data_IF_497203110779
#
_entry.id   IF_497203110779
#
_cell.length_a   1.000
_cell.length_b   1.000
_cell.length_c   1.000
_cell.angle_alpha   90.00
_cell.angle_beta   90.00
_cell.angle_gamma   90.00
#
_symmetry.space_group_name_H-M   'P 1'
#
loop_
_entity.id
_entity.type
_entity.pdbx_description
1 polymer ?
#
# COMPACT_ATOMS: atom_id res chain seq x y z
N UNK A 1 45.03 31.99 46.37
CA UNK A 1 46.58 32.12 46.95
C UNK A 1 47.48 31.85 45.26
N UNK A 2 47.46 32.54 44.48
CA UNK A 2 48.14 32.86 43.12
C UNK A 2 49.71 32.43 43.01
N UNK A 3 49.99 31.04 42.72
CA UNK A 3 50.96 30.81 43.06
C UNK A 3 51.93 31.37 41.71
N UNK A 4 53.13 32.01 41.34
CA UNK A 4 53.38 32.44 39.95
C UNK A 4 53.82 31.00 39.38
N UNK A 5 53.79 30.76 38.04
CA UNK A 5 53.72 30.00 37.09
C UNK A 5 55.01 29.80 37.15
N UNK A 6 55.65 28.52 36.55
CA UNK A 6 57.26 28.02 36.45
C UNK A 6 57.51 29.09 35.36
N UNK A 7 58.59 29.86 35.65
CA UNK A 7 59.41 30.59 34.06
C UNK A 7 59.67 29.02 32.96
N UNK A 8 59.26 29.25 31.72
CA UNK A 8 59.66 28.44 30.99
C UNK A 8 60.69 29.02 30.05
N UNK A 9 61.64 28.41 29.65
CA UNK A 9 62.43 28.19 28.58
C UNK A 9 62.01 28.60 27.13
N UNK A 10 62.64 29.11 26.75
CA UNK A 10 62.32 29.90 24.77
C UNK A 10 62.25 28.45 23.94
N UNK A 11 62.58 27.42 24.26
CA UNK A 11 61.79 26.37 23.45
C UNK A 11 60.58 25.89 23.84
N UNK A 12 60.09 25.87 25.19
CA UNK A 12 59.36 24.92 26.13
C UNK A 12 58.46 25.86 25.71
N UNK A 13 58.40 27.41 25.54
CA UNK A 13 57.58 28.65 25.41
C UNK A 13 56.76 28.31 23.75
N UNK A 14 58.20 27.79 22.81
CA UNK A 14 57.43 27.76 21.54
C UNK A 14 56.98 26.83 21.59
N UNK A 15 57.23 25.37 21.96
CA UNK A 15 56.47 24.27 21.78
C UNK A 15 55.13 24.57 22.61
N UNK A 16 54.76 25.18 23.63
CA UNK A 16 53.63 25.21 24.20
C UNK A 16 52.53 26.05 23.44
N UNK A 17 52.82 27.36 22.80
CA UNK A 17 52.26 27.87 21.66
C UNK A 17 51.90 26.82 21.08
N UNK A 18 52.41 26.26 19.98
CA UNK A 18 52.32 25.26 19.09
C UNK A 18 50.90 24.49 19.80
N UNK A 19 51.37 23.77 20.74
CA UNK A 19 50.36 22.91 21.08
C UNK A 19 49.02 23.80 22.02
N UNK A 20 48.83 25.32 22.44
CA UNK A 20 47.70 25.79 21.87
C UNK A 20 47.24 26.25 20.92
N UNK A 21 48.08 26.41 20.17
CA UNK A 21 47.25 26.65 18.57
C UNK A 21 46.88 25.29 17.82
N UNK A 22 47.02 24.24 18.28
CA UNK A 22 46.27 22.83 17.56
C UNK A 22 45.30 23.00 18.36
N UNK A 23 44.83 23.28 19.97
CA UNK A 23 43.93 23.40 21.00
C UNK A 23 42.82 24.29 20.27
N UNK A 24 43.00 25.57 20.15
CA UNK A 24 42.29 26.32 19.42
C UNK A 24 41.72 25.85 18.01
N UNK A 25 42.59 25.59 17.24
CA UNK A 25 41.94 24.87 15.81
C UNK A 25 41.03 23.92 16.08
N UNK A 26 41.52 22.96 17.13
CA UNK A 26 40.42 22.20 17.47
C UNK A 26 39.36 22.63 18.03
N UNK A 27 39.32 23.41 19.41
CA UNK A 27 37.77 24.06 19.29
C UNK A 27 36.98 25.01 18.82
N UNK A 28 38.09 25.64 17.59
CA UNK A 28 37.02 26.08 16.60
C UNK A 28 36.31 25.36 15.60
N UNK A 29 37.26 24.40 15.02
CA UNK A 29 37.13 23.19 14.36
C UNK A 29 35.69 22.63 14.52
N UNK A 30 35.46 22.27 15.83
CA UNK A 30 34.01 21.61 16.59
C UNK A 30 32.81 22.66 17.03
N UNK A 31 33.35 24.09 17.04
CA UNK A 31 32.13 24.85 17.46
C UNK A 31 31.79 25.37 15.89
N UNK A 32 32.46 24.79 14.77
CA UNK A 32 31.77 25.31 13.26
C UNK A 32 31.27 23.97 13.30
N UNK A 33 31.31 22.54 13.56
CA UNK A 33 30.67 21.33 13.19
C UNK A 33 29.36 22.06 14.01
N UNK A 34 29.49 22.24 15.40
CA UNK A 34 28.25 22.31 16.05
C UNK A 34 27.23 23.63 14.99
N UNK A 35 27.65 24.26 14.59
CA UNK A 35 26.81 25.20 13.73
C UNK A 35 26.35 25.34 12.76
N UNK A 36 27.18 24.06 11.88
CA UNK A 36 26.65 23.58 10.58
C UNK A 36 25.67 22.34 11.03
N UNK A 37 25.44 22.05 12.53
CA UNK A 37 24.54 21.06 12.78
C UNK A 37 23.36 21.03 11.69
N UNK A 38 22.54 20.12 11.01
CA UNK A 38 21.16 20.09 10.65
C UNK A 38 20.07 20.51 11.65
N UNK A 39 20.07 19.66 13.27
CA UNK A 39 19.30 19.76 14.10
C UNK A 39 19.44 21.53 15.17
N UNK A 40 20.48 22.14 14.76
CA UNK A 40 20.55 23.50 15.34
C UNK A 40 19.83 24.66 14.65
N UNK A 41 20.35 24.32 12.84
CA UNK A 41 19.75 25.30 12.05
C UNK A 41 17.95 24.81 12.18
N UNK A 42 17.47 24.05 12.54
CA UNK A 42 16.42 23.69 12.75
C UNK A 42 15.30 24.29 13.63
N UNK A 43 16.63 24.11 15.22
CA UNK A 43 16.00 24.77 16.36
C UNK A 43 16.30 26.61 16.36
N UNK A 44 16.90 27.24 15.60
CA UNK A 44 17.18 28.55 15.34
C UNK A 44 15.70 28.92 14.28
N UNK A 45 15.46 27.98 13.49
CA UNK A 45 14.32 28.76 12.91
C UNK A 45 13.42 28.79 12.78
N UNK A 46 13.10 27.47 14.21
CA UNK A 46 11.39 27.25 14.45
C UNK A 46 10.90 28.12 15.65
N UNK A 47 9.47 28.47 16.04
CA UNK A 47 8.73 29.51 16.78
C UNK A 47 8.84 27.97 18.19
N UNK A 48 9.51 27.84 18.71
CA UNK A 48 10.29 26.80 20.04
C UNK A 48 9.12 26.90 20.72
N UNK A 49 7.95 25.66 21.83
CA UNK A 49 7.77 25.53 22.42
C UNK A 49 7.50 24.67 23.37
N UNK A 50 7.25 24.51 24.88
CA UNK A 50 7.55 23.23 25.57
C UNK A 50 8.70 22.72 25.92
N UNK A 51 8.83 21.73 25.99
CA UNK A 51 9.72 21.27 26.26
C UNK A 51 11.39 21.90 25.53
N UNK A 52 10.83 21.97 24.14
CA UNK A 52 11.91 22.27 22.90
C UNK A 52 12.39 23.67 23.63
N UNK A 53 12.25 24.32 23.97
CA UNK A 53 11.99 25.86 23.96
C UNK A 53 12.91 26.18 25.44
N UNK A 54 12.53 24.83 26.22
CA UNK A 54 13.50 25.10 27.59
C UNK A 54 14.66 24.93 27.97
N UNK A 55 14.91 23.56 26.48
CA UNK A 55 16.28 23.00 27.05
C UNK A 55 16.70 23.58 25.97
N UNK A 56 16.36 24.23 24.83
CA UNK A 56 16.94 25.16 23.85
C UNK A 56 17.48 26.75 24.23
N UNK A 57 16.91 26.86 25.40
CA UNK A 57 17.65 27.98 26.19
C UNK A 57 18.75 27.80 26.82
N UNK A 58 18.34 26.65 27.60
CA UNK A 58 20.12 26.00 28.06
C UNK A 58 20.58 25.90 26.86
N UNK A 59 20.79 25.16 25.91
CA UNK A 59 21.76 25.00 24.61
C UNK A 59 22.34 26.11 24.26
N UNK A 60 21.34 27.44 24.15
CA UNK A 60 22.05 28.77 23.72
C UNK A 60 22.63 29.30 24.69
N UNK A 61 22.70 29.62 25.78
CA UNK A 61 23.50 29.53 26.74
C UNK A 61 25.00 29.01 26.94
N UNK A 62 24.41 27.58 26.76
CA UNK A 62 25.79 26.97 26.44
C UNK A 62 26.82 27.33 25.40
N UNK A 63 25.81 27.21 24.29
CA UNK A 63 26.66 27.89 22.98
C UNK A 63 27.34 28.79 23.16
N UNK A 64 26.55 30.34 23.74
CA UNK A 64 27.18 31.54 23.81
C UNK A 64 28.19 31.36 24.76
N UNK A 65 28.47 30.81 25.79
CA UNK A 65 29.22 30.48 26.98
C UNK A 65 30.95 29.89 25.76
N UNK A 66 30.71 28.54 25.02
CA UNK A 66 31.55 28.51 24.06
C UNK A 66 32.36 29.38 23.50
N UNK A 67 31.58 30.30 22.67
CA UNK A 67 32.25 31.35 21.29
C UNK A 67 33.07 32.37 22.16
N UNK A 68 32.50 32.70 23.77
CA UNK A 68 33.04 33.88 24.52
C UNK A 68 34.22 33.34 25.10
N UNK A 69 34.48 31.66 25.14
CA UNK A 69 35.69 30.99 25.96
C UNK A 69 37.07 30.99 24.82
N UNK A 70 36.28 30.71 23.69
CA UNK A 70 36.51 30.93 22.80
C UNK A 70 37.74 32.21 21.97
N UNK A 71 36.46 32.91 22.42
CA UNK A 71 37.38 34.17 21.57
C UNK A 71 38.47 34.90 23.38
N UNK A 72 38.22 34.26 24.53
CA UNK A 72 38.83 34.83 25.35
C UNK A 72 40.26 33.83 25.17
N UNK A 73 40.30 32.72 24.64
CA UNK A 73 41.51 31.73 24.41
C UNK A 73 42.22 32.69 23.36
N UNK A 74 41.49 32.78 22.10
CA UNK A 74 42.16 33.13 20.96
C UNK A 74 43.00 34.37 21.64
N UNK A 75 42.08 35.52 22.24
CA UNK A 75 42.46 36.70 22.54
C UNK A 75 44.29 36.37 23.50
N UNK A 76 44.41 35.63 24.29
CA UNK A 76 45.45 35.44 25.12
C UNK A 76 46.59 34.54 24.42
N UNK A 77 46.18 33.66 23.37
CA UNK A 77 47.22 33.36 21.94
C UNK A 77 48.22 34.38 21.33
N UNK A 78 47.14 35.42 20.45
CA UNK A 78 47.40 36.33 20.04
C UNK A 78 48.36 37.29 20.59
N UNK A 79 47.92 37.66 22.39
CA UNK A 79 48.94 37.94 23.00
C UNK A 79 50.35 37.57 23.43
N UNK A 80 50.14 36.29 23.54
CA UNK A 80 51.46 35.43 23.39
C UNK A 80 52.58 35.50 22.15
N UNK A 81 51.50 35.42 21.09
CA UNK A 81 52.50 35.19 19.64
C UNK A 81 52.70 36.91 19.41
N UNK A 82 52.04 37.74 19.45
CA UNK A 82 52.64 39.45 19.78
C UNK A 82 53.95 39.40 20.55
N UNK A 83 53.54 39.14 21.85
CA UNK A 83 54.91 39.01 22.28
C UNK A 83 56.57 38.29 22.37
N UNK A 84 56.31 37.14 21.72
CA UNK A 84 57.36 36.34 21.16
C UNK A 84 57.79 36.31 20.09
N UNK A 85 56.86 37.45 19.23
CA UNK A 85 56.98 38.29 17.69
C UNK A 85 58.06 39.51 17.83
N UNK A 86 57.92 40.10 18.94
CA UNK A 86 58.30 41.39 19.67
C UNK A 86 60.06 41.56 18.78
N UNK A 87 60.66 40.26 19.64
CA UNK A 87 62.61 40.08 19.65
C UNK A 87 62.67 38.54 18.94
N UNK A 88 63.82 38.55 18.26
CA UNK A 88 64.37 37.57 18.40
C UNK A 88 65.10 36.77 19.44
N UNK A 89 65.30 36.92 20.33
CA UNK A 89 65.91 36.47 21.91
C UNK A 89 64.84 37.14 22.90
N UNK A 90 64.15 36.34 23.32
CA UNK A 90 63.60 36.96 24.70
C UNK A 90 64.13 37.44 25.73
N UNK A 91 63.76 38.38 26.23
CA UNK A 91 64.55 38.81 28.01
C UNK A 91 63.54 38.34 29.00
N UNK A 92 64.69 37.80 30.24
CA UNK A 92 63.37 37.46 31.69
C UNK A 92 62.29 37.91 31.56
N UNK A 93 61.59 39.28 32.07
CA UNK A 93 60.73 39.37 31.62
C UNK A 93 59.66 39.13 30.52
N UNK A 94 60.19 39.08 29.62
CA UNK A 94 59.28 38.62 28.53
C UNK A 94 59.03 37.15 28.95
N UNK A 95 59.83 36.12 29.33
CA UNK A 95 59.78 35.13 29.27
C UNK A 95 58.62 34.53 30.38
N UNK A 96 59.19 35.14 31.64
CA UNK A 96 58.15 35.31 32.99
C UNK A 96 56.75 36.13 32.49
N UNK A 97 56.10 37.21 31.37
CA UNK A 97 54.96 37.49 30.97
C UNK A 97 54.52 36.26 30.17
N UNK A 98 55.06 35.93 29.15
CA UNK A 98 55.01 34.85 28.27
C UNK A 98 54.62 33.50 29.07
N UNK A 99 55.53 33.13 30.16
CA UNK A 99 54.93 32.09 30.80
C UNK A 99 53.74 32.26 31.74
N UNK A 100 53.11 33.51 32.22
CA UNK A 100 52.18 34.00 32.61
C UNK A 100 50.79 33.87 31.97
N UNK A 101 50.79 34.46 30.67
CA UNK A 101 50.01 34.26 30.00
C UNK A 101 49.47 32.71 29.24
N UNK A 102 50.76 31.99 29.16
CA UNK A 102 50.40 30.55 28.94
C UNK A 102 49.80 29.57 30.42
N UNK A 103 50.34 29.57 31.07
CA UNK A 103 50.47 28.66 32.50
C UNK A 103 49.10 29.30 33.59
N UNK A 104 49.40 30.83 33.52
CA UNK A 104 48.66 31.64 34.44
C UNK A 104 46.90 31.91 34.15
N UNK A 105 46.42 32.44 34.97
CA UNK A 105 45.27 33.62 34.78
C UNK A 105 45.21 34.34 34.13
N UNK A 106 45.46 34.44 33.08
CA UNK A 106 45.77 35.22 31.76
C UNK A 106 44.31 35.68 30.95
N UNK A 107 43.32 34.80 30.45
CA UNK A 107 42.03 35.02 29.86
C UNK A 107 41.09 36.07 30.80
N UNK A 108 40.82 36.79 30.02
CA UNK A 108 39.82 37.71 30.71
C UNK A 108 38.34 37.30 29.84
N UNK A 109 37.77 37.10 30.85
CA UNK A 109 36.06 36.88 29.76
C UNK A 109 35.54 38.05 30.34
N UNK A 110 34.39 38.66 29.58
CA UNK A 110 33.71 40.09 29.90
C UNK A 110 32.56 39.91 30.94
N UNK A 111 33.08 41.39 31.89
CA UNK A 111 32.19 41.54 33.46
C UNK A 111 31.15 41.12 32.73
N UNK A 112 30.58 40.38 34.20
CA UNK A 112 29.50 39.75 34.94
C UNK A 112 28.97 41.16 35.37
N UNK A 113 27.71 41.76 35.17
CA UNK A 113 26.87 42.45 36.23
C UNK A 113 26.36 41.85 37.37
N UNK A 114 26.88 42.27 38.83
CA UNK A 114 26.91 41.32 39.69
C UNK A 114 25.16 42.14 40.18
N UNK A 115 24.39 41.49 40.26
CA UNK A 115 23.48 41.70 41.01
C UNK A 115 23.46 42.71 42.46
N UNK A 116 22.68 44.05 42.42
CA UNK A 116 22.84 45.11 43.39
C UNK A 116 22.69 44.36 44.88
N UNK A 117 22.38 43.13 44.99
CA UNK A 117 21.69 42.51 46.61
C UNK A 117 23.07 41.63 46.81
N UNK A 118 23.90 41.19 45.85
CA UNK A 118 25.20 40.39 45.97
C UNK A 118 26.17 41.44 46.13
N UNK A 119 25.76 42.32 45.77
CA UNK A 119 27.35 43.32 46.17
C UNK A 119 27.14 44.11 47.75
N UNK A 120 28.53 44.12 48.34
CA UNK A 120 28.86 44.92 49.37
C UNK A 120 28.83 46.41 49.09
N UNK A 121 28.98 47.47 49.54
CA UNK A 121 28.60 48.98 49.19
C UNK A 121 29.94 49.32 48.81
N UNK A 122 31.57 48.73 48.45
CA UNK A 122 32.75 49.10 48.10
C UNK A 122 33.11 48.04 47.27
N UNK A 123 31.64 47.31 46.85
CA UNK A 123 32.55 45.95 46.11
C UNK A 123 32.19 46.57 44.71
N UNK A 124 33.32 46.51 43.37
CA UNK A 124 33.09 46.69 42.22
C UNK A 124 32.37 46.65 41.49
N UNK A 125 31.28 47.24 40.55
CA UNK A 125 30.25 46.58 39.83
C UNK A 125 30.00 46.00 39.10
N UNK A 126 31.73 45.32 38.58
CA UNK A 126 31.85 44.27 37.62
C UNK A 126 33.04 43.94 38.05
N UNK A 127 33.31 42.18 38.06
CA UNK A 127 34.31 41.24 38.43
C UNK A 127 34.88 40.90 37.02
N UNK A 128 36.30 41.20 36.40
CA UNK A 128 36.75 40.37 35.39
C UNK A 128 36.93 38.99 35.87
N UNK A 129 36.45 37.91 35.45
CA UNK A 129 37.04 36.79 35.60
C UNK A 129 38.29 36.46 35.03
N UNK A 130 39.05 36.31 35.37
CA UNK A 130 40.24 35.88 35.10
C UNK A 130 40.40 33.92 35.38
N UNK A 131 41.09 33.89 33.93
CA UNK A 131 41.10 32.27 33.64
C UNK A 131 42.02 31.98 33.40
N UNK A 132 42.72 30.97 33.34
CA UNK A 132 43.82 29.69 32.90
C UNK A 132 42.86 29.32 31.47
N UNK A 133 44.07 29.07 30.59
CA UNK A 133 43.81 28.40 29.07
C UNK A 133 43.01 27.27 29.36
N UNK A 134 43.55 26.44 30.58
CA UNK A 134 43.33 24.94 30.70
C UNK A 134 41.78 24.71 31.57
N UNK A 135 41.46 26.11 32.53
CA UNK A 135 40.06 26.43 33.42
C UNK A 135 39.45 27.04 31.96
N UNK A 136 39.68 27.36 30.73
CA UNK A 136 38.42 27.80 30.05
C UNK A 136 38.07 26.18 29.73
N UNK A 137 39.80 25.56 28.95
CA UNK A 137 38.43 24.34 28.31
C UNK A 137 38.01 23.87 29.20
N UNK A 138 37.91 23.13 30.57
CA UNK A 138 37.50 22.52 31.20
C UNK A 138 36.08 22.91 31.31
N UNK A 139 35.88 24.48 31.68
CA UNK A 139 34.69 24.68 31.71
C UNK A 139 33.47 24.36 30.09
N UNK A 140 34.95 24.27 29.25
CA UNK A 140 33.93 24.54 27.78
C UNK A 140 33.64 22.52 27.83
N UNK A 141 34.15 22.07 28.48
CA UNK A 141 33.64 20.34 27.94
C UNK A 141 32.12 20.31 28.28
N UNK A 142 31.75 20.40 29.64
CA UNK A 142 30.09 20.50 30.13
C UNK A 142 29.53 21.48 29.08
N UNK A 143 29.20 22.45 28.95
CA UNK A 143 28.97 23.21 28.35
C UNK A 143 28.69 22.54 26.56
N UNK A 144 30.16 21.79 26.03
CA UNK A 144 30.05 21.26 24.86
C UNK A 144 28.92 20.46 24.64
N UNK A 145 29.10 19.14 25.85
CA UNK A 145 27.84 18.29 25.87
C UNK A 145 26.98 18.84 26.06
N UNK A 146 26.11 19.72 26.90
CA UNK A 146 24.60 20.24 26.67
C UNK A 146 24.16 20.68 25.61
N UNK A 147 25.06 21.15 24.84
CA UNK A 147 24.88 21.75 23.73
C UNK A 147 24.54 20.87 22.79
N UNK A 148 25.62 19.79 22.54
CA UNK A 148 25.52 18.52 21.45
C UNK A 148 24.17 17.83 21.65
N UNK A 149 23.80 17.88 23.05
CA UNK A 149 22.81 17.04 23.66
C UNK A 149 21.47 17.39 23.51
N UNK A 150 21.42 18.48 23.26
CA UNK A 150 20.27 19.09 22.78
C UNK A 150 19.91 19.10 21.04
N UNK A 151 21.08 19.57 20.73
CA UNK A 151 21.08 19.17 19.30
C UNK A 151 20.85 18.29 18.46
N UNK A 152 21.90 17.25 18.95
CA UNK A 152 21.70 15.68 18.36
C UNK A 152 20.15 15.15 19.04
N UNK A 153 19.92 15.41 20.22
CA UNK A 153 18.35 14.86 20.37
C UNK A 153 17.29 15.48 19.23
N UNK A 154 17.26 16.71 18.95
CA UNK A 154 16.26 17.11 17.70
C UNK A 154 16.54 16.57 16.65
N UNK A 155 17.84 16.52 15.91
CA UNK A 155 18.15 15.66 14.92
C UNK A 155 17.28 14.59 15.00
N UNK A 156 17.85 13.45 15.90
CA UNK A 156 17.48 12.60 16.03
C UNK A 156 15.59 11.63 16.03
N UNK A 157 15.09 13.21 16.41
CA UNK A 157 13.28 12.85 16.19
C UNK A 157 13.45 13.26 14.44
N UNK A 158 14.04 14.05 14.36
CA UNK A 158 13.30 14.77 12.42
C UNK A 158 13.88 13.75 11.72
N UNK A 159 14.64 13.28 12.08
CA UNK A 159 15.48 12.24 10.82
C UNK A 159 14.65 10.44 11.46
N UNK A 160 14.12 10.52 12.06
CA UNK A 160 12.79 9.43 12.85
C UNK A 160 11.66 9.73 11.81
N UNK A 161 11.15 10.56 12.28
CA UNK A 161 9.33 11.36 11.98
C UNK A 161 9.38 11.83 10.19
N UNK A 162 10.05 13.15 9.88
CA UNK A 162 10.08 13.41 8.78
C UNK A 162 9.84 12.43 7.82
N UNK A 163 10.62 11.27 7.16
CA UNK A 163 10.39 10.53 6.87
C UNK A 163 9.01 9.81 6.76
N UNK A 164 8.31 9.38 7.80
CA UNK A 164 7.12 8.73 8.01
C UNK A 164 6.18 9.45 7.31
N UNK A 165 6.34 10.97 8.00
CA UNK A 165 5.01 12.02 7.62
C UNK A 165 5.21 12.66 6.37
N UNK A 166 5.94 12.85 5.65
CA UNK A 166 6.79 12.52 4.01
C UNK A 166 5.86 11.27 3.52
N UNK A 167 5.35 9.96 3.78
CA UNK A 167 5.40 8.70 3.27
C UNK A 167 3.66 9.04 3.26
N UNK A 168 3.07 9.63 4.68
CA UNK A 168 1.34 9.66 4.67
C UNK A 168 1.13 11.01 3.39
N UNK A 169 2.00 12.06 3.87
CA UNK A 169 1.54 13.42 2.73
C UNK A 169 1.38 12.61 1.12
N UNK A 170 2.33 11.92 0.88
CA UNK A 170 2.56 11.36 -0.42
C UNK A 170 1.07 10.40 -0.83
N UNK A 171 0.63 9.65 0.55
CA UNK A 171 0.03 8.79 -0.06
C UNK A 171 -1.51 9.70 0.28
N UNK A 172 -1.70 10.58 0.92
CA UNK A 172 -2.86 11.10 0.58
C UNK A 172 -2.58 12.46 -0.69
N UNK A 173 -1.49 12.64 -1.13
CA UNK A 173 -1.60 13.47 -2.79
C UNK A 173 -2.07 11.83 -3.56
N UNK A 174 -1.36 10.89 -3.37
CA UNK A 174 -2.02 10.02 -4.32
C UNK A 174 -3.44 9.23 -4.20
N UNK A 175 -4.04 9.29 -3.13
CA UNK A 175 -5.33 9.18 -3.18
C UNK A 175 -5.90 10.62 -3.74
N UNK A 176 -5.94 11.23 -3.49
CA UNK A 176 -6.47 12.95 -4.04
C UNK A 176 -6.43 12.67 -5.78
N UNK A 177 -5.45 12.12 -6.22
CA UNK A 177 -5.06 12.43 -7.75
C UNK A 177 -5.76 11.18 -7.77
N UNK A 178 -6.29 10.14 -7.44
CA UNK A 178 -7.21 8.81 -7.83
C UNK A 178 -8.51 9.30 -7.81
N UNK A 179 -8.87 10.22 -7.07
CA UNK A 179 -10.10 10.86 -6.62
C UNK A 179 -10.69 12.02 -7.38
N UNK A 180 -9.60 12.29 -7.73
CA UNK A 180 -9.19 13.75 -9.45
C UNK A 180 -9.95 12.85 -10.51
N UNK A 181 -9.17 11.85 -10.72
CA UNK A 181 -9.32 10.82 -12.08
C UNK A 181 -11.08 10.19 -11.97
N UNK A 182 -11.21 9.92 -10.82
CA UNK A 182 -12.74 9.03 -10.78
C UNK A 182 -14.38 10.05 -11.01
N UNK A 183 -13.43 11.29 -10.99
CA UNK A 183 -14.82 12.79 -11.05
C UNK A 183 -14.25 13.87 -10.20
N UNK A 184 -13.54 13.65 -9.37
CA UNK A 184 -13.48 14.96 -8.32
C UNK A 184 -13.99 14.56 -6.95
N UNK A 185 -13.96 15.52 -6.36
CA UNK A 185 -14.58 15.09 -4.74
C UNK A 185 -16.25 15.05 -4.64
N UNK A 186 -16.83 15.47 -5.43
CA UNK A 186 -18.34 15.59 -5.67
C UNK A 186 -18.92 14.22 -5.61
N UNK A 187 -18.08 13.23 -5.80
CA UNK A 187 -18.41 11.88 -6.22
C UNK A 187 -17.56 10.86 -5.33
N UNK A 188 -16.85 11.54 -4.94
CA UNK A 188 -16.35 10.41 -3.13
C UNK A 188 -16.36 11.32 -2.58
N UNK A 189 -17.76 11.87 -1.37
CA UNK A 189 -17.13 12.86 -0.42
C UNK A 189 -16.80 12.33 1.08
N UNK A 190 -17.39 11.22 1.44
CA UNK A 190 -17.07 10.64 2.48
C UNK A 190 -15.75 10.01 1.96
N UNK A 191 -15.01 9.42 1.38
CA UNK A 191 -13.28 9.22 1.11
C UNK A 191 -12.83 10.73 1.02
N UNK A 192 -13.45 11.37 0.11
CA UNK A 192 -12.27 13.07 0.79
C UNK A 192 -12.51 13.62 1.69
N UNK A 193 -14.09 13.42 3.08
CA UNK A 193 -13.89 13.73 4.32
C UNK A 193 -13.14 12.99 4.97
N UNK A 194 -12.51 11.53 4.69
CA UNK A 194 -11.70 10.83 5.30
C UNK A 194 -10.46 11.62 5.11
N UNK A 195 -9.90 11.67 4.14
CA UNK A 195 -8.62 12.51 3.44
C UNK A 195 -8.58 13.66 4.53
N UNK A 196 -9.49 14.63 4.02
CA UNK A 196 -9.32 15.64 5.17
C UNK A 196 -9.17 15.32 6.44
N UNK A 197 -10.04 14.55 7.26
CA UNK A 197 -9.20 14.13 8.65
C UNK A 197 -8.26 13.73 8.79
N UNK A 198 -7.19 12.66 7.55
CA UNK A 198 -6.24 12.35 7.92
C UNK A 198 -5.35 13.48 7.76
N UNK A 199 -5.57 14.18 6.80
CA UNK A 199 -4.63 15.57 6.60
C UNK A 199 -4.58 16.31 7.76
N UNK A 200 -5.63 16.68 8.38
CA UNK A 200 -5.78 17.86 9.66
C UNK A 200 -4.47 17.12 11.21
N UNK A 201 -4.89 15.55 11.27
CA UNK A 201 -4.02 14.69 11.97
C UNK A 201 -2.66 14.85 11.65
N UNK A 202 -2.56 14.55 10.42
CA UNK A 202 -0.88 14.85 9.70
C UNK A 202 -0.17 16.36 10.46
N UNK A 203 -1.39 17.49 9.83
CA UNK A 203 -0.71 18.62 9.98
C UNK A 203 -0.61 19.52 11.94
N UNK A 204 -1.19 18.39 12.37
CA UNK A 204 -1.15 18.63 14.13
C UNK A 204 0.39 18.02 14.14
N UNK A 205 0.37 16.52 13.81
CA UNK A 205 1.56 15.98 13.78
C UNK A 205 3.27 16.44 13.77
N UNK A 206 2.71 17.58 12.60
CA UNK A 206 3.92 18.13 11.88
C UNK A 206 4.28 19.28 12.32
N UNK A 207 2.88 20.02 13.36
CA UNK A 207 3.12 21.64 13.83
C UNK A 207 4.15 21.25 15.45
N UNK A 208 3.74 19.72 15.75
CA UNK A 208 4.48 19.29 17.20
C UNK A 208 5.21 18.88 16.61
N UNK A 209 6.08 18.08 15.71
CA UNK A 209 7.45 18.04 15.31
C UNK A 209 8.25 18.94 15.12
N UNK A 210 7.78 20.06 14.64
CA UNK A 210 8.58 21.35 14.54
C UNK A 210 7.95 22.37 15.58
N UNK A 211 7.46 22.42 16.55
CA UNK A 211 7.27 23.45 17.51
C UNK A 211 7.46 22.81 18.88
N UNK A 212 8.15 21.44 19.02
CA UNK A 212 8.43 21.04 19.93
C UNK A 212 8.88 19.09 20.14
N UNK A 213 9.70 19.06 18.74
CA UNK A 213 10.68 18.11 18.84
C UNK A 213 10.77 16.88 20.39
N UNK A 214 11.80 17.57 21.12
CA UNK A 214 12.45 17.45 22.58
C UNK A 214 11.12 16.85 23.42
N UNK A 215 10.00 16.66 23.24
CA UNK A 215 8.50 16.36 23.97
C UNK A 215 8.67 15.15 23.52
N UNK A 216 8.70 14.41 22.18
CA UNK A 216 8.74 13.36 21.29
C UNK A 216 10.28 12.24 21.75
N UNK A 217 10.75 12.50 22.21
CA UNK A 217 12.45 11.86 21.96
C UNK A 217 11.97 10.75 23.58
N UNK A 218 11.03 10.32 24.06
CA UNK A 218 10.77 9.31 25.23
C UNK A 218 9.60 8.74 24.55
N UNK A 219 8.77 8.91 23.02
CA UNK A 219 7.75 8.35 23.49
C UNK A 219 7.72 7.26 22.23
N UNK A 220 7.12 6.71 22.46
CA UNK A 220 6.64 5.34 21.48
C UNK A 220 6.70 6.23 20.01
N UNK A 221 7.14 5.33 18.95
CA UNK A 221 6.91 5.79 17.86
C UNK A 221 5.72 5.43 17.43
N UNK A 222 4.53 4.86 17.74
CA UNK A 222 3.49 4.64 17.16
C UNK A 222 2.42 6.02 17.49
N UNK A 223 3.05 7.08 18.36
CA UNK A 223 2.78 7.98 18.86
C UNK A 223 3.36 9.26 18.68
N UNK A 224 2.73 10.26 17.82
CA UNK A 224 3.17 11.66 17.94
C UNK A 224 2.05 12.49 18.66
N UNK A 225 2.25 12.89 19.79
CA UNK A 225 1.72 13.54 20.55
C UNK A 225 0.07 12.68 20.89
N UNK A 226 -0.64 13.32 20.70
CA UNK A 226 -2.16 12.82 20.62
C UNK A 226 -2.32 12.29 19.30
N UNK A 227 -1.52 12.18 18.17
CA UNK A 227 -2.23 11.24 16.83
C UNK A 227 -1.24 10.05 16.74
N UNK A 228 -1.82 8.88 16.94
CA UNK A 228 -1.86 7.75 16.68
C UNK A 228 -1.31 7.66 15.39
N UNK A 229 -0.17 7.06 14.74
CA UNK A 229 0.37 7.08 13.35
C UNK A 229 -0.02 5.69 12.35
N UNK A 230 -0.09 4.75 13.38
CA UNK A 230 -0.49 3.38 12.96
C UNK A 230 -2.22 3.27 12.53
N UNK A 231 -2.79 4.27 13.49
CA UNK A 231 -4.09 4.26 13.20
C UNK A 231 -4.93 5.38 11.98
N UNK A 232 -3.57 6.11 11.45
CA UNK A 232 -3.29 7.43 10.69
C UNK A 232 -3.10 6.81 9.55
N UNK A 233 -2.52 5.39 9.42
CA UNK A 233 -2.03 4.98 7.88
C UNK A 233 -2.61 3.73 7.87
N UNK A 234 -3.40 3.02 9.01
CA UNK A 234 -4.65 2.29 8.64
C UNK A 234 -5.51 3.15 7.85
N UNK A 235 -6.52 4.36 8.43
CA UNK A 235 -7.07 5.06 7.87
C UNK A 235 -6.75 5.44 6.33
N UNK A 236 -5.57 5.83 5.93
CA UNK A 236 -5.49 6.26 4.67
C UNK A 236 -5.31 5.04 3.67
N UNK A 237 -4.77 4.16 3.84
CA UNK A 237 -4.56 2.77 3.29
C UNK A 237 -5.72 2.42 3.41
N UNK A 238 -7.05 2.61 4.03
CA UNK A 238 -8.42 2.19 3.45
C UNK A 238 -8.74 2.85 2.56
N UNK A 239 -9.01 4.20 2.76
CA UNK A 239 -8.97 5.02 1.72
C UNK A 239 -8.56 5.29 0.22
N UNK A 240 -7.08 4.93 0.46
CA UNK A 240 -6.03 4.66 -0.89
C UNK A 240 -6.71 3.34 -1.74
N UNK A 241 -7.21 2.28 -0.53
CA UNK A 241 -7.04 1.05 -1.41
C UNK A 241 -8.61 1.05 -2.09
N UNK A 242 -9.52 1.76 -1.53
CA UNK A 242 -10.97 2.08 -2.19
C UNK A 242 -10.93 3.15 -3.78
N UNK A 243 -10.43 4.34 -3.45
CA UNK A 243 -10.23 4.74 -4.45
C UNK A 243 -9.41 3.69 -5.51
N UNK A 244 -8.20 2.95 -5.25
CA UNK A 244 -7.63 2.60 -6.91
C UNK A 244 -8.49 1.21 -7.15
N UNK A 245 -9.09 0.88 -6.10
CA UNK A 245 -10.18 -0.26 -6.61
C UNK A 245 -11.14 0.06 -7.83
N UNK A 246 -11.80 1.58 -7.54
CA UNK A 246 -12.74 2.12 -8.35
C UNK A 246 -11.59 2.62 -9.32
N UNK A 247 -10.80 3.39 -9.68
CA UNK A 247 -9.48 3.53 -10.85
C UNK A 247 -9.76 2.18 -11.47
N UNK A 248 -9.45 0.93 -11.34
CA UNK A 248 -8.91 -0.21 -12.24
C UNK A 248 -10.63 -0.28 -11.97
N UNK A 249 -11.51 -0.07 -12.04
CA UNK A 249 -12.97 -0.18 -12.30
C UNK A 249 -13.16 0.22 -13.60
N UNK A 250 -13.00 1.99 -13.65
CA UNK A 250 -12.85 2.49 -14.59
C UNK A 250 -12.03 2.45 -15.81
N UNK A 251 -10.67 2.19 -15.49
CA UNK A 251 -9.64 1.97 -16.60
C UNK A 251 -10.28 0.16 -17.40
N UNK A 252 -11.05 -0.80 -16.72
CA UNK A 252 -11.73 -1.63 -17.48
C UNK A 252 -12.88 -1.49 -17.91
N UNK A 253 -13.69 -0.68 -17.82
CA UNK A 253 -14.92 -0.51 -18.13
C UNK A 253 -15.06 -0.62 -19.39
N UNK A 254 -14.73 -0.05 -20.39
CA UNK A 254 -15.06 -0.23 -21.55
C UNK A 254 -14.92 -1.48 -22.46
N UNK A 255 -13.71 -2.53 -21.26
CA UNK A 255 -13.45 -3.30 -22.15
C UNK A 255 -14.40 -4.81 -21.45
N UNK A 256 -14.91 -4.93 -20.39
CA UNK A 256 -15.60 -5.55 -19.69
C UNK A 256 -16.91 -5.46 -20.77
N UNK A 257 -17.49 -3.95 -20.54
CA UNK A 257 -18.92 -3.84 -21.26
C UNK A 257 -18.64 -4.41 -22.71
N UNK A 258 -17.32 -4.26 -23.63
CA UNK A 258 -17.36 -4.46 -24.83
C UNK A 258 -17.79 -6.20 -24.99
N UNK A 259 -16.80 -6.57 -23.80
CA UNK A 259 -16.72 -8.24 -24.05
C UNK A 259 -18.11 -8.53 -23.21
N UNK A 260 -18.93 -8.10 -22.08
CA UNK A 260 -20.76 -8.41 -22.03
C UNK A 260 -21.35 -8.16 -23.43
N UNK A 261 -21.24 -6.85 -24.24
CA UNK A 261 -21.64 -7.44 -25.45
C UNK A 261 -21.83 -8.07 -26.04
N UNK A 262 -20.52 -8.68 -26.87
CA UNK A 262 -20.38 -10.03 -27.69
C UNK A 262 -21.17 -11.01 -26.73
N UNK A 263 -20.74 -11.23 -25.49
CA UNK A 263 -22.02 -12.83 -24.94
C UNK A 263 -22.90 -12.55 -24.93
N UNK A 264 -23.96 -11.14 -25.11
CA UNK A 264 -25.16 -11.08 -25.08
C UNK A 264 -25.58 -11.29 -26.21
N UNK A 265 -24.81 -10.84 -27.77
CA UNK A 265 -24.90 -10.89 -28.94
C UNK A 265 -25.36 -12.35 -29.29
N UNK A 266 -24.10 -13.63 -29.01
CA UNK A 266 -24.00 -14.36 -29.02
C UNK A 266 -24.94 -15.46 -27.65
N UNK A 267 -25.78 -15.01 -26.53
CA UNK A 267 -26.67 -15.27 -26.34
C UNK A 267 -28.33 -14.99 -27.04
N UNK A 268 -28.05 -13.91 -27.31
CA UNK A 268 -29.50 -13.81 -28.19
C UNK A 268 -29.67 -14.57 -29.63
N UNK A 269 -28.47 -14.78 -30.23
CA UNK A 269 -28.20 -15.87 -31.76
C UNK A 269 -28.55 -17.33 -31.16
N UNK A 270 -28.01 -17.55 -30.20
CA UNK A 270 -28.38 -18.77 -29.18
C UNK A 270 -29.88 -18.51 -28.72
N UNK A 271 -30.71 -17.90 -28.11
CA UNK A 271 -32.02 -18.17 -28.32
C UNK A 271 -32.90 -18.46 -29.26
N UNK A 272 -32.61 -17.47 -30.29
CA UNK A 272 -32.94 -17.76 -31.63
C UNK A 272 -33.06 -18.99 -32.23
N UNK A 273 -31.91 -19.29 -32.42
CA UNK A 273 -31.81 -21.18 -32.79
C UNK A 273 -32.35 -22.34 -32.23
N UNK A 274 -32.62 -22.13 -30.65
CA UNK A 274 -33.19 -22.68 -29.92
C UNK A 274 -34.37 -22.86 -29.93
N UNK A 275 -35.46 -21.52 -30.25
CA UNK A 275 -36.66 -21.32 -30.57
C UNK A 275 -36.65 -22.36 -32.10
N UNK A 276 -35.83 -21.98 -32.79
CA UNK A 276 -35.90 -22.74 -34.54
C UNK A 276 -36.02 -24.30 -34.26
N UNK A 277 -35.22 -24.82 -33.12
CA UNK A 277 -35.01 -26.05 -33.08
C UNK A 277 -36.48 -27.20 -32.23
N UNK A 278 -37.00 -25.67 -31.30
CA UNK A 278 -38.06 -26.30 -30.31
C UNK A 278 -39.11 -26.56 -31.21
N UNK A 279 -39.58 -25.56 -32.37
CA UNK A 279 -40.39 -25.43 -33.66
C UNK A 279 -39.89 -26.93 -34.66
N UNK A 280 -38.90 -27.07 -34.81
CA UNK A 280 -38.35 -28.16 -35.50
C UNK A 280 -38.85 -29.56 -34.75
N UNK A 281 -38.16 -30.14 -33.47
CA UNK A 281 -38.50 -30.97 -32.83
C UNK A 281 -39.81 -30.83 -32.51
N UNK A 282 -40.99 -30.15 -32.35
CA UNK A 282 -42.35 -30.13 -31.97
C UNK A 282 -43.17 -30.68 -33.39
N UNK A 283 -42.79 -30.47 -34.69
CA UNK A 283 -43.14 -30.85 -36.16
C UNK A 283 -42.71 -32.15 -36.12
N UNK A 284 -41.88 -32.86 -35.76
CA UNK A 284 -41.51 -34.51 -34.97
C UNK A 284 -41.96 -34.97 -34.54
N UNK A 285 -42.15 -34.30 -33.12
CA UNK A 285 -42.14 -35.83 -31.84
C UNK A 285 -43.73 -35.06 -31.45
N UNK A 286 -44.85 -35.43 -31.18
CA UNK A 286 -46.09 -35.12 -30.73
C UNK A 286 -45.95 -35.11 -28.99
N UNK A 287 -44.25 -35.21 -28.59
CA UNK A 287 -44.54 -34.58 -27.20
C UNK A 287 -44.84 -33.26 -26.69
N UNK A 288 -45.51 -33.08 -25.60
CA UNK A 288 -45.68 -32.33 -25.10
C UNK A 288 -45.25 -31.46 -23.80
N UNK A 289 -44.42 -32.51 -23.38
CA UNK A 289 -42.90 -32.21 -22.78
C UNK A 289 -42.07 -31.13 -23.14
N UNK A 290 -41.74 -30.71 -24.37
CA UNK A 290 -40.46 -30.11 -24.50
C UNK A 290 -40.72 -28.88 -23.99
N UNK A 291 -39.68 -27.89 -23.47
CA UNK A 291 -39.77 -26.81 -22.54
C UNK A 291 -40.22 -25.72 -23.43
N UNK A 292 -40.21 -24.35 -22.82
CA UNK A 292 -39.90 -23.76 -23.42
C UNK A 292 -38.83 -22.76 -23.54
N UNK A 293 -38.19 -21.73 -24.76
CA UNK A 293 -37.10 -21.33 -24.47
C UNK A 293 -37.03 -20.27 -23.55
N UNK A 294 -36.23 -19.97 -22.59
CA UNK A 294 -35.94 -19.13 -21.44
C UNK A 294 -35.24 -17.39 -22.40
N UNK A 295 -36.05 -16.72 -22.72
CA UNK A 295 -35.76 -15.63 -23.29
C UNK A 295 -35.35 -14.27 -21.96
N UNK A 296 -33.90 -14.41 -22.15
CA UNK A 296 -33.09 -12.78 -21.16
C UNK A 296 -31.92 -12.22 -21.76
N UNK A 297 -31.42 -12.48 -23.29
CA UNK A 297 -30.66 -11.34 -24.02
C UNK A 297 -31.27 -10.00 -24.37
N UNK A 298 -33.00 -9.87 -24.49
CA UNK A 298 -33.11 -8.57 -24.98
C UNK A 298 -33.08 -7.68 -23.26
N UNK A 299 -33.54 -8.27 -21.98
CA UNK A 299 -33.79 -7.62 -20.68
C UNK A 299 -32.56 -7.40 -20.20
N UNK A 300 -31.35 -8.47 -20.47
CA UNK A 300 -29.77 -8.08 -19.98
C UNK A 300 -28.92 -6.95 -20.46
N UNK A 301 -29.77 -6.49 -22.27
CA UNK A 301 -29.07 -6.16 -22.74
C UNK A 301 -29.62 -4.63 -22.92
N UNK A 302 -30.66 -4.23 -22.15
CA UNK A 302 -31.18 -3.00 -21.53
C UNK A 302 -30.80 -2.94 -20.23
N UNK A 303 -30.29 -3.63 -19.64
CA UNK A 303 -29.61 -3.44 -18.32
C UNK A 303 -28.09 -3.16 -18.81
N UNK A 304 -27.45 -3.21 -19.66
CA UNK A 304 -26.23 -3.04 -20.11
C UNK A 304 -26.40 -1.42 -20.72
N UNK A 305 -27.22 -1.11 -21.21
CA UNK A 305 -27.31 0.11 -21.72
C UNK A 305 -27.69 1.06 -20.24
N UNK A 306 -28.22 0.72 -18.80
CA UNK A 306 -28.36 1.33 -18.23
C UNK A 306 -26.84 1.55 -17.53
N UNK A 307 -26.01 0.44 -17.08
CA UNK A 307 -24.92 0.15 -16.87
C UNK A 307 -23.88 1.05 -17.11
N UNK A 308 -24.14 1.15 -18.87
CA UNK A 308 -23.18 2.37 -19.56
C UNK A 308 -23.62 3.62 -19.11
N UNK A 309 -24.69 4.11 -19.58
CA UNK A 309 -25.14 5.28 -18.90
C UNK A 309 -24.58 5.60 -17.20
N UNK A 310 -24.57 4.58 -16.25
CA UNK A 310 -23.87 5.02 -15.09
C UNK A 310 -22.35 5.62 -15.49
N UNK A 311 -21.64 4.15 -16.00
CA UNK A 311 -20.09 4.92 -16.39
C UNK A 311 -20.41 6.53 -16.68
N UNK A 312 -20.62 7.03 -17.93
CA UNK A 312 -21.01 8.18 -18.40
C UNK A 312 -21.31 9.01 -17.17
N UNK A 313 -21.91 9.18 -15.87
CA UNK A 313 -22.33 10.13 -15.06
C UNK A 313 -21.04 9.88 -13.58
N UNK A 314 -20.03 8.71 -14.40
CA UNK A 314 -19.38 8.69 -13.44
C UNK A 314 -19.11 7.83 -12.22
N UNK A 315 -20.48 7.24 -11.62
CA UNK A 315 -20.68 6.96 -10.95
C UNK A 315 -20.00 4.98 -10.46
N UNK A 316 -18.83 5.19 -10.06
CA UNK A 316 -17.90 3.92 -10.18
C UNK A 316 -18.67 2.93 -9.10
N UNK A 317 -18.95 3.31 -8.47
CA UNK A 317 -19.30 2.28 -6.99
C UNK A 317 -20.45 1.85 -7.41
N UNK A 318 -21.50 2.17 -8.20
CA UNK A 318 -22.56 1.55 -8.70
C UNK A 318 -22.23 0.58 -9.81
N UNK A 319 -21.54 1.01 -10.80
CA UNK A 319 -20.67 0.70 -12.16
C UNK A 319 -20.31 -0.87 -11.43
N UNK A 320 -19.35 -0.52 -10.38
CA UNK A 320 -18.64 -2.18 -10.34
C UNK A 320 -20.02 -2.89 -9.72
N UNK A 321 -21.01 -2.84 -9.01
CA UNK A 321 -21.75 -3.86 -8.36
C UNK A 321 -22.30 -4.23 -9.42
N UNK A 322 -23.05 -3.17 -10.24
CA UNK A 322 -24.55 -3.73 -11.23
C UNK A 322 -23.45 -4.37 -12.33
N UNK A 323 -22.63 -3.99 -12.86
CA UNK A 323 -21.62 -4.92 -14.08
C UNK A 323 -21.23 -5.94 -13.63
N UNK A 324 -20.98 -6.37 -12.51
CA UNK A 324 -20.35 -7.81 -12.21
C UNK A 324 -21.43 -8.45 -12.15
N UNK A 325 -22.82 -7.95 -11.35
CA UNK A 325 -24.21 -8.96 -11.63
C UNK A 325 -24.64 -9.03 -12.71
N UNK A 326 -24.60 -8.17 -13.75
CA UNK A 326 -25.06 -8.44 -14.95
C UNK A 326 -23.86 -9.41 -16.07
N UNK A 327 -23.15 -9.32 -15.45
CA UNK A 327 -21.89 -10.20 -16.15
C UNK A 327 -22.29 -11.55 -15.44
N UNK A 328 -22.52 -12.17 -14.36
CA UNK A 328 -22.93 -13.26 -13.41
C UNK A 328 -24.60 -13.99 -13.93
N UNK A 329 -25.30 -12.62 -14.39
CA UNK A 329 -26.55 -13.12 -14.85
C UNK A 329 -26.57 -13.52 -16.17
N UNK A 330 -25.62 -12.88 -16.96
CA UNK A 330 -25.59 -13.70 -18.55
C UNK A 330 -24.94 -14.85 -18.70
N UNK A 331 -23.84 -15.49 -17.50
CA UNK A 331 -23.27 -16.59 -17.56
C UNK A 331 -24.65 -17.46 -17.13
N UNK A 332 -24.95 -16.89 -15.98
CA UNK A 332 -26.27 -17.77 -15.75
C UNK A 332 -27.76 -18.28 -16.52
N UNK A 333 -27.69 -17.31 -17.78
CA UNK A 333 -28.56 -17.63 -18.14
C UNK A 333 -28.15 -17.93 -19.54
N UNK A 334 -27.35 -18.31 -20.00
CA UNK A 334 -26.06 -19.42 -21.03
C UNK A 334 -26.48 -20.54 -20.50
N UNK A 335 -26.06 -21.22 -19.23
CA UNK A 335 -26.04 -22.35 -18.87
C UNK A 335 -27.44 -22.67 -18.72
N UNK A 336 -28.82 -22.10 -18.07
CA UNK A 336 -29.98 -22.24 -18.55
C UNK A 336 -30.38 -22.30 -19.81
N UNK A 337 -30.29 -22.17 -20.83
CA UNK A 337 -29.86 -22.10 -22.25
C UNK A 337 -29.44 -22.80 -22.78
N UNK A 338 -28.61 -23.61 -22.58
CA UNK A 338 -27.63 -25.04 -22.78
C UNK A 338 -28.34 -25.93 -22.57
N UNK A 339 -28.73 -26.09 -20.92
CA UNK A 339 -29.69 -26.75 -20.59
C UNK A 339 -31.23 -27.46 -21.27
N UNK A 340 -31.57 -26.08 -21.49
CA UNK A 340 -33.15 -26.17 -21.65
C UNK A 340 -32.91 -26.55 -23.04
N UNK A 341 -32.17 -26.54 -24.21
CA UNK A 341 -31.27 -27.02 -25.11
C UNK A 341 -31.30 -28.61 -25.65
N UNK A 342 -30.30 -29.13 -24.78
CA UNK A 342 -30.76 -30.64 -24.50
C UNK A 342 -31.60 -30.76 -24.15
N UNK A 343 -32.79 -30.55 -23.23
CA UNK A 343 -33.89 -31.36 -23.21
C UNK A 343 -34.73 -30.96 -24.46
N UNK A 344 -34.28 -29.79 -25.30
CA UNK A 344 -35.28 -29.72 -26.26
C UNK A 344 -34.57 -30.54 -27.65
N UNK A 345 -33.48 -31.16 -27.66
CA UNK A 345 -33.21 -32.47 -28.44
C UNK A 345 -32.90 -33.49 -28.00
N UNK A 346 -33.46 -33.51 -26.80
CA UNK A 346 -33.28 -35.54 -26.57
C UNK A 346 -34.56 -35.69 -27.09
N UNK A 347 -35.83 -35.82 -27.18
CA UNK A 347 -36.81 -36.46 -28.09
C UNK A 347 -36.55 -36.39 -29.30
N UNK A 348 -35.81 -35.72 -30.35
CA UNK A 348 -35.56 -36.37 -31.70
C UNK A 348 -34.16 -36.90 -31.69
N UNK A 349 -33.13 -36.84 -30.74
CA UNK A 349 -32.02 -37.59 -30.55
C UNK A 349 -32.50 -39.29 -30.20
N UNK A 350 -33.31 -39.67 -29.08
CA UNK A 350 -34.02 -40.66 -28.50
C UNK A 350 -35.09 -41.14 -29.71
N UNK A 351 -35.49 -41.06 -30.58
CA UNK A 351 -36.12 -41.06 -31.96
C UNK A 351 -35.25 -41.79 -33.06
N UNK A 352 -33.92 -41.38 -33.18
CA UNK A 352 -32.80 -41.50 -34.03
C UNK A 352 -32.18 -42.62 -33.43
N UNK A 353 -31.71 -42.69 -32.09
CA UNK A 353 -31.62 -44.11 -31.28
C UNK A 353 -32.34 -45.08 -31.27
N UNK A 354 -33.79 -44.63 -31.61
CA UNK A 354 -34.58 -46.30 -31.59
C UNK A 354 -34.78 -46.86 -32.94
N UNK A 355 -34.44 -45.63 -34.20
CA UNK A 355 -34.72 -45.68 -35.50
C UNK A 355 -33.46 -46.89 -35.85
N UNK A 356 -32.10 -46.37 -35.09
CA UNK A 356 -30.90 -47.64 -35.36
C UNK A 356 -31.07 -48.81 -34.56
N UNK A 357 -31.85 -48.92 -33.59
CA UNK A 357 -32.06 -49.73 -32.41
C UNK A 357 -33.13 -50.58 -33.33
N UNK A 358 -33.60 -50.46 -33.74
CA UNK A 358 -34.73 -51.23 -34.87
C UNK A 358 -34.10 -51.65 -35.85
N UNK A 359 -33.78 -51.02 -36.45
CA UNK A 359 -32.70 -51.57 -37.60
C UNK A 359 -31.27 -52.42 -37.22
N UNK A 360 -30.88 -52.38 -36.44
CA UNK A 360 -29.86 -53.14 -35.93
C UNK A 360 -30.96 -54.93 -35.52
N UNK A 361 -31.69 -54.94 -35.07
CA UNK A 361 -32.43 -56.11 -33.98
C UNK A 361 -32.96 -56.56 -35.46
N UNK A 362 -33.27 -55.72 -36.65
CA UNK A 362 -34.09 -56.58 -37.48
C UNK A 362 -32.92 -56.99 -38.40
N UNK A 363 -31.67 -57.11 -38.61
CA UNK A 363 -30.09 -57.71 -39.01
C UNK A 363 -30.16 -58.76 -37.70
N UNK A 364 -30.33 -58.53 -36.72
CA UNK A 364 -29.73 -59.32 -36.26
C UNK A 364 -30.87 -60.41 -36.67
N UNK A 365 -32.66 -60.44 -36.60
CA UNK A 365 -33.27 -61.46 -36.58
C UNK A 365 -33.26 -62.29 -38.12
N UNK A 366 -32.84 -61.53 -38.78
CA UNK A 366 -32.43 -61.69 -40.60
C UNK A 366 -31.15 -62.82 -40.25
N UNK A 367 -30.26 -62.73 -39.57
CA UNK A 367 -28.96 -63.40 -39.53
C UNK A 367 -28.86 -65.04 -38.77
N UNK A 368 -29.94 -64.48 -37.82
CA UNK A 368 -30.84 -65.98 -37.30
C UNK A 368 -31.93 -66.48 -37.99
N UNK A 369 -32.11 -66.79 -39.24
CA UNK A 369 -33.02 -67.07 -40.58
C UNK A 369 -34.52 -67.00 -39.72
N UNK A 370 -34.98 -66.07 -38.75
CA UNK A 370 -36.12 -65.71 -38.32
C UNK A 370 -36.65 -64.21 -38.68
N UNK A 371 -36.14 -64.14 -39.87
CA UNK A 371 -36.70 -62.52 -40.52
C UNK A 371 -38.13 -62.86 -41.08
N UNK A 372 -38.67 -64.02 -41.27
CA UNK A 372 -39.84 -64.65 -41.94
C UNK A 372 -40.93 -64.90 -41.04
N UNK A 373 -40.87 -64.70 -39.96
CA UNK A 373 -41.38 -65.06 -38.76
C UNK A 373 -42.74 -63.78 -38.46
N UNK A 374 -44.05 -64.26 -39.35
CA UNK A 374 -45.20 -63.25 -39.27
C UNK A 374 -44.85 -62.45 -38.08
N UNK A 375 -44.77 -63.03 -36.74
CA UNK A 375 -44.82 -62.01 -35.36
C UNK A 375 -43.85 -61.30 -35.43
N UNK A 376 -42.86 -61.35 -36.13
CA UNK A 376 -41.85 -60.40 -35.90
C UNK A 376 -41.49 -59.58 -36.96
N UNK A 377 -42.13 -59.89 -37.90
CA UNK A 377 -42.50 -58.58 -39.01
C UNK A 377 -43.64 -57.82 -39.10
N UNK A 378 -44.39 -58.09 -38.19
CA UNK A 378 -45.23 -57.12 -37.90
C UNK A 378 -45.30 -56.20 -36.69
N UNK A 379 -44.11 -56.55 -35.74
CA UNK A 379 -44.02 -56.20 -34.86
C UNK A 379 -42.80 -54.71 -35.50
N UNK A 380 -42.08 -55.24 -36.61
CA UNK A 380 -41.01 -54.84 -37.32
C UNK A 380 -42.06 -53.26 -37.75
N UNK A 381 -42.40 -53.95 -38.80
CA UNK A 381 -43.76 -53.00 -39.79
C UNK A 381 -44.16 -51.61 -38.70
N UNK A 382 -44.91 -51.95 -37.75
CA UNK A 382 -45.27 -51.51 -36.67
C UNK A 382 -44.48 -50.76 -35.93
N UNK A 383 -43.44 -51.07 -35.79
CA UNK A 383 -42.05 -49.90 -34.79
C UNK A 383 -41.66 -48.94 -35.64
N UNK A 384 -41.98 -49.50 -37.66
CA UNK A 384 -41.11 -48.53 -38.47
C UNK A 384 -42.33 -47.66 -38.97
N UNK A 385 -43.69 -47.91 -39.06
CA UNK A 385 -44.31 -46.45 -39.32
C UNK A 385 -44.21 -45.76 -38.25
N UNK A 386 -44.12 -46.03 -36.88
CA UNK A 386 -44.36 -45.14 -35.84
C UNK A 386 -43.11 -44.39 -36.29
N UNK A 387 -42.23 -45.23 -36.16
CA UNK A 387 -40.98 -43.96 -36.23
C UNK A 387 -40.38 -43.40 -37.39
N UNK A 388 -40.80 -43.72 -38.57
CA UNK A 388 -40.51 -42.89 -39.82
C UNK A 388 -41.97 -41.54 -40.17
N UNK A 389 -42.83 -42.21 -38.85
CA UNK A 389 -44.26 -41.05 -39.41
C UNK A 389 -43.93 -39.30 -38.58
N UNK A 390 -44.21 -38.53 -39.09
CA UNK A 390 -44.34 -37.34 -38.47
C UNK A 390 -45.67 -36.61 -38.66
N UNK A 391 -46.09 -35.95 -37.14
CA UNK A 391 -45.20 -36.14 -35.82
C UNK A 391 -45.13 -37.63 -34.98
N UNK A 392 -44.52 -38.65 -34.16
CA UNK A 392 -43.78 -39.58 -34.19
C UNK A 392 -44.51 -39.53 -32.20
N UNK A 393 -45.65 -40.44 -32.06
CA UNK A 393 -45.46 -40.26 -30.65
C UNK A 393 -44.42 -40.98 -29.65
N UNK A 394 -43.66 -40.68 -28.84
CA UNK A 394 -42.44 -41.13 -28.72
C UNK A 394 -42.55 -42.55 -27.92
N UNK A 395 -43.23 -42.27 -26.96
CA UNK A 395 -43.91 -43.00 -25.84
C UNK A 395 -44.33 -44.50 -26.20
N UNK A 396 -45.16 -44.47 -27.07
CA UNK A 396 -45.70 -45.47 -28.10
C UNK A 396 -44.61 -46.05 -28.87
N UNK A 397 -43.87 -45.31 -29.61
CA UNK A 397 -42.82 -45.64 -30.14
C UNK A 397 -41.49 -46.72 -29.44
N UNK A 398 -41.04 -45.92 -28.38
CA UNK A 398 -40.72 -47.08 -27.37
C UNK A 398 -40.92 -47.99 -27.04
N UNK A 399 -42.03 -48.25 -26.37
CA UNK A 399 -42.97 -49.57 -25.98
C UNK A 399 -42.94 -50.62 -27.41
N UNK A 400 -43.31 -50.37 -28.54
CA UNK A 400 -43.12 -50.55 -29.09
C UNK A 400 -41.99 -51.33 -30.16
N UNK A 401 -41.12 -50.69 -29.65
CA UNK A 401 -39.78 -51.35 -29.80
C UNK A 401 -38.93 -52.29 -29.13
N UNK A 402 -39.16 -51.79 -27.56
CA UNK A 402 -39.11 -52.77 -26.61
C UNK A 402 -39.49 -54.28 -27.26
N UNK A 403 -40.95 -53.78 -27.34
CA UNK A 403 -41.56 -55.51 -27.32
C UNK A 403 -40.68 -56.51 -28.66
N UNK A 404 -40.54 -55.72 -29.83
CA UNK A 404 -39.86 -56.08 -30.64
C UNK A 404 -38.91 -56.63 -30.55
N UNK A 405 -37.93 -56.12 -29.82
CA UNK A 405 -36.48 -56.38 -29.06
C UNK A 405 -36.66 -57.77 -28.06
N UNK A 406 -37.40 -57.96 -27.52
CA UNK A 406 -37.71 -58.72 -26.43
C UNK A 406 -38.34 -60.06 -27.06
N UNK A 407 -39.03 -59.70 -27.94
CA UNK A 407 -39.77 -61.08 -29.30
C UNK A 407 -38.24 -61.63 -29.69
N UNK A 408 -37.80 -60.58 -30.59
CA UNK A 408 -36.41 -60.92 -31.32
C UNK A 408 -35.51 -61.95 -30.51
N UNK A 409 -34.89 -61.59 -29.39
CA UNK A 409 -34.14 -61.90 -27.95
C UNK A 409 -34.84 -63.65 -27.96
N UNK A 410 -36.17 -63.71 -27.66
CA UNK A 410 -37.01 -64.75 -27.26
C UNK A 410 -36.68 -65.60 -28.41
N UNK A 411 -37.05 -65.48 -29.61
CA UNK A 411 -37.37 -66.42 -30.79
C UNK A 411 -35.88 -66.79 -30.41
N UNK A 412 -34.88 -66.18 -30.56
CA UNK A 412 -33.09 -66.39 -30.77
C UNK A 412 -33.12 -67.50 -29.59
N UNK A 413 -33.44 -67.19 -28.54
CA UNK A 413 -33.30 -68.69 -27.40
C UNK A 413 -33.76 -69.22 -27.67
N UNK A 414 -34.93 -69.87 -28.18
CA UNK A 414 -35.71 -70.96 -28.62
C UNK A 414 -34.76 -71.75 -29.67
N UNK A 415 -34.30 -71.06 -31.32
CA UNK A 415 -33.82 -71.42 -32.02
C UNK A 415 -32.21 -72.10 -31.29
N UNK A 416 -31.82 -72.12 -30.40
CA UNK A 416 -30.37 -72.21 -29.89
C UNK A 416 -30.84 -73.13 -28.45
N UNK A 417 -31.88 -74.40 -28.63
CA UNK A 417 -31.76 -75.26 -27.55
C UNK A 417 -30.63 -75.91 -26.64
N UNK A 418 -29.93 -75.90 -25.97
CA UNK A 418 -29.04 -76.60 -25.32
C UNK A 418 -27.77 -77.84 -26.30
N UNK A 419 -26.78 -76.90 -26.56
CA UNK A 419 -25.26 -77.84 -27.04
C UNK A 419 -24.82 -77.43 -25.67
N UNK A 420 -25.12 -78.73 -24.69
CA UNK A 420 -24.49 -79.59 -23.86
C UNK A 420 -25.12 -80.67 -24.01
N UNK A 421 -24.15 -81.33 -24.94
CA UNK A 421 -23.83 -82.69 -25.31
C UNK A 421 -23.11 -83.65 -24.18
N UNK A 422 -23.78 -84.33 -23.47
CA UNK A 422 -23.30 -85.60 -23.39
C UNK A 422 -21.60 -85.63 -22.89
N UNK A 423 -21.76 -85.90 -21.58
CA UNK A 423 -19.74 -86.18 -21.35
C UNK A 423 -20.19 -87.55 -21.03
N UNK A 424 -19.94 -88.68 -21.94
CA UNK A 424 -19.57 -89.89 -21.79
C UNK A 424 -18.43 -89.96 -22.92
#
# INVERSE_FOLDING_TARGET
MNRAPRVLGRDEIDESIVRHEREYDGITAGLMELESHPGRQLLEGGTLTGRTAERWEVGRRAIALLWGHREAYGAVLDRARTLRGRRGKPQRPELEELSFLLLGQSAELAARDVPIGQRGLLDPAMHVHRMSLGELVADMAPAWSEATAVVEAADAVWTRLVPTLDRVDAGIAAAEAGIAELGGPDTMPEQTAALDGVRRRLETARTLVASDPLALTAGDDRRIGGVDVAALEAELRRVADEVRHLTIVRARFEERLRRLAGVLEELDYQEGDTIRRRAHVLTRISDKRVPEVPLRAATLRERSTTVSGLGTRGDWVRVSRELSALENDAQGARERLAATRAHIDAPLARRDELRGLVQSYRAMAARGGLGEEAVLESLYDHAKELLWRAPCELDVAVRVVTRYQEAVIAAQRKDRPDDKGDQR
#
